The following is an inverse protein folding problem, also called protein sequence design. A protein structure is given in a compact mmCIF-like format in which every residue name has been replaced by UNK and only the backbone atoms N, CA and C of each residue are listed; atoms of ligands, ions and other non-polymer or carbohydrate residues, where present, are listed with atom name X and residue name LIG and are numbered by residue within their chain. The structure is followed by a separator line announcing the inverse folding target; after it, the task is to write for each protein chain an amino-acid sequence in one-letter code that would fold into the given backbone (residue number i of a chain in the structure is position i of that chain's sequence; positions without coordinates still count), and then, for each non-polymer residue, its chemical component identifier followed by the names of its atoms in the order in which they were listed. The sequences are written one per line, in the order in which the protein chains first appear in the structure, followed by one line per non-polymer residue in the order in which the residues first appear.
data_IF_804194921008
#
_entry.id   IF_804194921008
#
_cell.length_a   1.000
_cell.length_b   1.000
_cell.length_c   1.000
_cell.angle_alpha   90.00
_cell.angle_beta   90.00
_cell.angle_gamma   90.00
#
_symmetry.space_group_name_H-M   'P 1'
#
loop_
_entity.id
_entity.type
_entity.pdbx_description
1 polymer ?
#
# COMPACT_ATOMS: atom_id res chain seq x y z
N UNK A 1 -16.67 -16.63 10.42
CA UNK A 1 -16.29 -14.87 9.99
C UNK A 1 -15.38 -14.28 11.36
N UNK A 2 -14.91 -13.59 10.63
CA UNK A 2 -13.85 -13.28 11.42
C UNK A 2 -13.93 -12.09 11.83
N UNK A 3 -14.02 -11.48 12.82
CA UNK A 3 -14.12 -9.96 13.52
C UNK A 3 -13.15 -9.24 13.93
N UNK A 4 -12.80 -7.90 13.53
CA UNK A 4 -11.83 -6.67 13.80
C UNK A 4 -12.12 -5.95 14.23
N UNK A 5 -11.62 -4.85 15.04
CA UNK A 5 -12.03 -3.13 14.57
C UNK A 5 -11.89 -2.96 13.44
N UNK A 6 -10.43 -2.71 12.87
CA UNK A 6 -10.03 -2.09 11.46
C UNK A 6 -9.82 -3.28 10.22
N UNK A 7 -10.56 -3.11 9.40
CA UNK A 7 -10.24 -3.81 8.20
C UNK A 7 -9.41 -2.76 7.22
N UNK A 8 -7.98 -3.03 6.84
CA UNK A 8 -7.08 -2.39 5.34
C UNK A 8 -7.58 -2.67 4.47
N UNK A 9 -7.61 -2.22 3.69
CA UNK A 9 -7.64 -3.18 1.91
C UNK A 9 -6.48 -2.74 1.35
N UNK A 10 -5.50 -3.26 1.26
CA UNK A 10 -4.48 -2.87 0.23
C UNK A 10 -3.56 -2.86 1.36
N UNK A 11 -1.98 -3.48 1.50
CA UNK A 11 -0.55 -3.72 1.71
C UNK A 11 0.47 -2.38 0.86
N UNK A 12 -0.11 -1.87 0.58
CA UNK A 12 0.97 -0.79 -0.67
C UNK A 12 1.14 0.02 0.92
N UNK A 13 2.21 1.25 0.79
CA UNK A 13 3.06 2.06 1.81
C UNK A 13 1.44 2.61 2.77
N UNK A 14 0.47 3.00 2.10
CA UNK A 14 -0.28 4.14 3.13
C UNK A 14 -1.34 2.55 3.81
N UNK A 15 -1.83 1.51 3.44
CA UNK A 15 -2.60 0.34 4.05
C UNK A 15 -1.54 0.01 5.33
N UNK A 16 -0.35 -0.68 4.63
CA UNK A 16 0.62 -0.82 6.07
C UNK A 16 1.12 -0.04 6.94
N UNK A 17 1.39 1.55 6.96
CA UNK A 17 0.97 2.56 7.88
C UNK A 17 -0.25 2.78 8.60
N UNK A 18 -1.43 2.51 8.10
CA UNK A 18 -2.15 2.68 8.47
C UNK A 18 -2.49 1.69 9.26
N UNK A 19 -2.14 0.15 9.13
CA UNK A 19 -2.77 -1.27 10.18
C UNK A 19 -1.73 -1.05 10.81
N UNK A 20 -0.22 -0.56 11.02
CA UNK A 20 0.91 -0.11 12.10
C UNK A 20 0.36 0.68 12.98
N UNK A 21 0.12 1.85 12.91
CA UNK A 21 -0.53 2.72 13.57
C UNK A 21 -2.05 2.39 14.56
N UNK A 22 -2.63 1.80 13.51
CA UNK A 22 -4.31 1.21 14.06
C UNK A 22 -3.91 -0.02 15.05
N UNK A 23 -3.01 -0.55 14.68
CA UNK A 23 -2.58 -1.81 15.82
C UNK A 23 -1.51 -1.33 16.86
N UNK A 24 -0.56 -0.54 16.92
CA UNK A 24 -0.46 0.50 18.07
C UNK A 24 -1.07 0.75 18.97
N UNK A 25 -2.27 1.46 18.22
CA UNK A 25 -3.16 1.85 19.20
C UNK A 25 -4.27 1.05 20.24
N UNK A 26 -3.89 -0.19 20.08
CA UNK A 26 -4.66 -1.78 20.36
C UNK A 26 -5.72 -2.07 19.47
N UNK A 27 -6.37 -1.58 18.39
CA UNK A 27 -7.33 -1.98 17.87
C UNK A 27 -6.42 -3.31 17.48
N UNK A 28 -7.33 -4.10 17.42
CA UNK A 28 -7.70 -5.13 16.30
C UNK A 28 -7.29 -5.46 14.52
N UNK A 29 -7.03 -5.39 14.19
CA UNK A 29 -6.63 -4.86 12.83
C UNK A 29 -6.23 -6.54 11.74
N UNK A 30 -6.92 -6.00 10.67
CA UNK A 30 -6.67 -7.00 9.42
C UNK A 30 -6.04 -5.98 8.51
N UNK A 31 -4.97 -6.41 7.63
CA UNK A 31 -4.66 -6.37 6.34
C UNK A 31 -4.75 -7.24 5.57
N UNK A 32 -5.31 -6.45 4.38
CA UNK A 32 -5.92 -7.31 2.87
C UNK A 32 -4.77 -7.03 1.74
N UNK A 33 -4.04 -7.95 1.38
CA UNK A 33 -3.26 -7.66 0.00
C UNK A 33 -3.95 -8.75 -0.91
N UNK A 34 -4.78 -8.70 -2.44
CA UNK A 34 -4.61 -9.49 -3.14
C UNK A 34 -3.43 -9.73 -3.57
N UNK A 35 -2.29 -9.50 -3.97
CA UNK A 35 -0.99 -10.01 -4.07
C UNK A 35 -0.57 -11.46 -3.19
N UNK A 36 0.17 -12.38 -3.49
CA UNK A 36 1.36 -13.65 -2.24
C UNK A 36 1.94 -13.05 -2.02
N UNK A 37 2.48 -11.70 -2.48
CA UNK A 37 3.63 -10.85 -2.08
C UNK A 37 3.39 -9.36 -2.04
N UNK A 38 3.81 -8.88 -0.99
CA UNK A 38 3.55 -7.21 -1.26
C UNK A 38 4.42 -6.66 -2.14
N UNK A 39 4.22 -5.42 -2.49
CA UNK A 39 5.06 -4.98 -3.50
C UNK A 39 5.60 -5.29 -4.75
N UNK A 40 5.31 -6.68 -5.28
CA UNK A 40 5.61 -7.51 -6.35
C UNK A 40 3.86 -7.46 -7.44
N UNK A 41 4.01 -7.16 -8.18
CA UNK A 41 5.17 -6.72 -9.22
C UNK A 41 5.67 -5.05 -8.65
N UNK A 42 6.84 -4.42 -8.88
CA UNK A 42 7.18 -3.33 -8.69
C UNK A 42 6.57 -2.61 -9.46
N UNK A 43 5.46 -1.35 -8.95
CA UNK A 43 5.43 -0.37 -10.38
C UNK A 43 5.03 1.15 -9.53
N UNK A 44 6.40 1.61 -10.02
CA UNK A 44 6.90 2.48 -9.15
C UNK A 44 8.04 3.24 -9.86
N UNK A 45 8.56 4.26 -10.11
CA UNK A 45 10.06 4.46 -10.39
C UNK A 45 10.92 4.75 -9.24
N UNK A 46 10.52 4.26 -7.82
CA UNK A 46 11.40 4.11 -7.06
C UNK A 46 12.16 5.21 -6.28
N UNK A 47 11.83 6.25 -6.40
CA UNK A 47 12.28 7.38 -5.91
C UNK A 47 11.62 8.14 -4.78
N UNK A 48 11.90 8.48 -3.61
CA UNK A 48 11.27 8.97 -2.78
C UNK A 48 12.54 10.08 -1.86
N UNK A 49 11.26 11.35 -1.50
CA UNK A 49 12.27 12.55 -0.96
C UNK A 49 12.66 11.84 0.30
N UNK A 50 14.20 12.80 0.70
CA UNK A 50 14.72 12.41 2.03
C UNK A 50 14.07 12.22 3.13
N UNK A 51 13.13 13.53 3.41
CA UNK A 51 12.53 13.64 4.47
C UNK A 51 11.36 12.28 4.57
N UNK A 52 10.97 11.29 3.85
CA UNK A 52 10.14 9.74 3.84
C UNK A 52 10.75 8.94 4.36
N UNK A 53 12.30 9.12 4.57
CA UNK A 53 12.90 8.09 4.72
C UNK A 53 12.75 8.20 6.65
N UNK A 54 12.92 8.93 6.80
CA UNK A 54 12.61 8.97 8.46
C UNK A 54 11.10 9.11 8.88
N UNK A 55 9.95 9.00 8.27
CA UNK A 55 9.22 8.91 8.59
C UNK A 55 8.34 7.41 8.49
N UNK A 56 9.00 7.09 7.80
CA UNK A 56 8.73 4.95 7.47
C UNK A 56 9.00 4.31 8.65
N UNK A 57 10.34 5.03 8.85
CA UNK A 57 10.93 3.60 10.65
C UNK A 57 10.74 2.66 10.10
N UNK A 58 11.56 2.47 9.34
CA UNK A 58 11.49 0.72 8.84
C UNK A 58 12.73 -0.08 8.69
N UNK A 59 13.76 1.09 8.85
CA UNK A 59 15.02 0.45 8.60
C UNK A 59 15.64 0.77 7.27
N UNK A 60 16.70 0.49 6.56
CA UNK A 60 17.25 1.63 5.80
C UNK A 60 17.23 0.69 4.18
N UNK A 61 17.26 -0.82 4.91
CA UNK A 61 18.07 -2.21 3.61
C UNK A 61 17.72 -1.91 2.09
N UNK A 62 16.51 -1.37 1.97
CA UNK A 62 15.74 -1.09 1.04
C UNK A 62 16.28 0.13 0.09
N UNK A 63 17.24 1.00 0.82
CA UNK A 63 17.93 2.01 0.14
C UNK A 63 18.87 1.39 -1.06
N UNK A 64 18.62 2.13 -2.06
CA UNK A 64 19.59 1.42 -3.94
C UNK A 64 20.68 2.66 -3.51
N UNK A 65 20.20 3.68 -3.33
CA UNK A 65 21.24 5.34 -3.90
C UNK A 65 20.77 6.62 -3.30
N UNK A 66 21.30 7.24 -2.60
CA UNK A 66 21.29 8.70 -2.27
C UNK A 66 21.25 9.44 -3.63
N UNK A 67 20.43 10.33 -3.51
CA UNK A 67 20.09 11.57 -4.86
C UNK A 67 20.78 12.58 -4.31
N UNK A 68 20.97 14.11 -5.11
CA UNK A 68 21.18 15.44 -4.59
C UNK A 68 19.53 16.00 -5.69
N UNK A 69 19.12 15.43 -6.59
CA UNK A 69 18.21 15.51 -7.30
C UNK A 69 18.15 15.08 -8.80
N UNK A 70 17.09 15.69 -9.48
CA UNK A 70 16.70 15.52 -10.70
C UNK A 70 16.79 16.36 -11.94
N UNK A 71 17.28 16.01 -13.00
CA UNK A 71 17.61 16.49 -14.35
C UNK A 71 16.38 16.41 -15.20
N UNK A 72 16.13 16.75 -15.69
CA UNK A 72 15.31 16.66 -16.76
C UNK A 72 15.74 17.30 -18.23
N UNK A 73 15.33 16.06 -19.27
CA UNK A 73 15.83 16.24 -20.83
C UNK A 73 15.22 16.17 -21.76
N UNK A 74 14.55 16.91 -22.69
CA UNK A 74 13.61 16.98 -24.00
C UNK A 74 14.88 16.79 -24.99
N UNK A 75 14.29 16.22 -25.52
CA UNK A 75 15.07 15.88 -26.98
C UNK A 75 16.20 15.65 -26.72
N UNK A 76 17.51 15.24 -26.25
CA UNK A 76 18.83 15.61 -25.69
C UNK A 76 19.11 16.42 -25.38
N UNK A 77 18.10 17.63 -25.20
CA UNK A 77 18.73 18.81 -24.11
C UNK A 77 18.36 18.76 -23.06
N UNK A 78 19.46 19.48 -22.10
CA UNK A 78 18.79 19.56 -20.57
C UNK A 78 17.84 20.80 -20.59
N UNK A 79 16.73 20.55 -19.77
CA UNK A 79 15.85 21.89 -19.80
C UNK A 79 15.56 22.14 -18.17
N UNK A 80 16.19 21.52 -17.45
CA UNK A 80 15.28 21.37 -16.06
C UNK A 80 16.55 20.64 -14.94
N UNK A 81 17.40 21.55 -14.10
CA UNK A 81 17.96 20.68 -12.92
C UNK A 81 17.02 21.29 -11.59
N UNK A 82 16.82 20.03 -11.01
CA UNK A 82 16.24 20.35 -9.87
C UNK A 82 16.59 19.82 -8.69
N UNK A 83 17.21 20.39 -7.16
CA UNK A 83 17.64 20.20 -6.32
C UNK A 83 16.43 19.38 -5.49
N UNK A 84 16.63 17.95 -5.38
CA UNK A 84 15.26 17.26 -4.73
C UNK A 84 16.28 16.29 -4.17
N UNK A 85 17.08 16.17 -2.90
CA UNK A 85 17.25 15.35 -2.26
C UNK A 85 16.15 14.20 -1.67
N UNK A 86 16.79 12.69 -2.30
CA UNK A 86 16.19 11.66 -1.62
C UNK A 86 16.87 10.64 -2.40
N UNK A 87 16.21 9.19 -2.29
CA UNK A 87 17.16 7.81 -2.74
C UNK A 87 16.19 7.09 -3.61
N UNK A 88 16.72 6.74 -4.49
CA UNK A 88 16.21 5.30 -5.20
C UNK A 88 16.18 4.47 -4.33
N UNK A 89 14.97 3.40 -4.16
CA UNK A 89 14.97 2.39 -3.30
C UNK A 89 14.42 1.31 -4.14
N UNK A 90 14.95 -0.05 -3.53
CA UNK A 90 13.84 -1.42 -3.86
C UNK A 90 12.61 -1.23 -3.42
N UNK A 91 11.78 -0.74 -4.07
CA UNK A 91 10.48 -0.52 -3.31
C UNK A 91 9.54 -1.91 -3.11
N UNK A 92 9.78 -3.08 -3.77
CA UNK A 92 9.52 -4.23 -3.27
C UNK A 92 9.80 -4.26 -1.58
N UNK A 93 11.29 -4.72 -1.10
CA UNK A 93 11.50 -4.70 -0.17
C UNK A 93 10.94 -3.29 0.83
N UNK A 94 10.96 -1.96 0.44
CA UNK A 94 10.08 -1.27 1.17
C UNK A 94 9.10 -1.38 1.82
N UNK A 95 7.69 -1.49 0.51
CA UNK A 95 6.46 -2.20 1.28
C UNK A 95 6.81 -2.75 1.99
N UNK A 96 7.09 -4.39 1.59
CA UNK A 96 7.25 -5.82 2.88
C UNK A 96 8.00 -5.33 4.13
N UNK A 97 9.02 -4.04 4.33
CA UNK A 97 9.76 -3.39 5.22
C UNK A 97 8.42 -3.19 6.30
N UNK A 98 7.62 -2.27 5.81
CA UNK A 98 6.30 -1.71 6.35
C UNK A 98 5.13 -2.82 6.80
N UNK A 99 4.91 -3.88 5.33
CA UNK A 99 4.18 -4.52 5.63
C UNK A 99 4.47 -5.36 6.94
N UNK A 100 5.67 -5.95 7.11
CA UNK A 100 6.57 -6.51 8.71
C UNK A 100 6.23 -5.96 9.34
N UNK A 101 6.59 -4.37 9.75
CA UNK A 101 5.95 -3.28 10.90
C UNK A 101 4.94 -3.62 11.34
N UNK A 102 4.05 -3.24 10.47
CA UNK A 102 2.52 -3.38 10.97
C UNK A 102 1.78 -4.87 11.19
N UNK A 103 2.75 -6.17 10.84
CA UNK A 103 2.53 -7.49 11.58
C UNK A 103 3.12 -7.24 12.65
N UNK A 104 4.47 -6.90 13.11
CA UNK A 104 5.02 -6.74 14.54
C UNK A 104 4.78 -5.90 15.23
N UNK A 105 3.78 -4.76 15.08
CA UNK A 105 2.59 -4.37 15.63
C UNK A 105 1.40 -4.98 15.98
N UNK A 106 0.95 -5.92 15.66
CA UNK A 106 -0.06 -6.85 15.85
C UNK A 106 -1.07 -7.10 14.93
N UNK A 107 -0.81 -6.88 13.70
CA UNK A 107 -1.98 -6.49 12.66
C UNK A 107 -1.82 -7.89 12.14
N UNK A 108 -3.11 -8.62 11.63
CA UNK A 108 -2.89 -9.72 10.71
C UNK A 108 -3.22 -9.47 9.24
N UNK A 109 -1.83 -9.97 8.90
CA UNK A 109 -1.82 -9.41 7.49
C UNK A 109 -1.85 -10.91 6.10
N UNK A 110 -2.84 -10.93 5.52
CA UNK A 110 -3.58 -11.72 4.82
C UNK A 110 -3.50 -11.24 3.17
N UNK A 111 -2.12 -12.23 2.91
CA UNK A 111 -1.98 -12.08 1.58
C UNK A 111 -2.63 -13.39 0.79
N UNK A 112 -2.67 -12.70 -0.47
CA UNK A 112 -3.74 -13.74 -1.76
C UNK A 112 -5.11 -13.34 -1.35
N UNK A 113 -5.66 -12.37 -0.50
CA UNK A 113 -6.95 -12.36 -0.64
C UNK A 113 -7.60 -11.12 -1.45
N UNK A 114 -8.70 -11.12 -1.97
CA UNK A 114 -9.43 -10.04 -2.98
C UNK A 114 -10.65 -9.76 -2.30
N UNK A 115 -10.54 -8.54 -1.96
CA UNK A 115 -12.18 -7.78 -1.89
C UNK A 115 -13.33 -8.28 -3.03
N UNK A 116 -13.85 -9.18 -2.50
CA UNK A 116 -14.84 -9.10 -3.80
C UNK A 116 -16.25 -8.34 -3.45
N UNK A 117 -16.44 -8.00 -2.72
CA UNK A 117 -17.62 -6.92 -2.21
C UNK A 117 -17.45 -6.64 -0.47
N UNK A 118 -19.27 -5.89 -0.48
CA UNK A 118 -19.52 -5.81 1.08
C UNK A 118 -20.99 -6.20 1.45
N UNK A 119 -21.18 -6.37 2.15
CA UNK A 119 -23.01 -6.55 2.46
C UNK A 119 -23.41 -5.43 3.45
N UNK A 120 -24.50 -5.02 3.09
CA UNK A 120 -25.35 -3.86 3.75
C UNK A 120 -25.56 -4.03 5.11
N UNK A 121 -25.75 -3.01 5.77
CA UNK A 121 -26.19 -3.32 7.03
C UNK A 121 -25.16 -2.51 7.89
N UNK A 122 -25.73 -2.60 9.39
CA UNK A 122 -24.86 -1.98 10.57
C UNK A 122 -23.55 -2.76 10.34
N UNK A 123 -22.38 -2.40 10.23
CA UNK A 123 -21.22 -2.62 10.46
C UNK A 123 -20.34 -2.95 8.99
N UNK A 124 -19.40 -3.17 8.39
CA UNK A 124 -18.98 -3.70 7.00
C UNK A 124 -18.83 -5.21 6.92
N UNK A 125 -19.25 -5.98 6.51
CA UNK A 125 -19.54 -6.96 6.38
C UNK A 125 -18.54 -7.14 4.95
N UNK A 126 -17.28 -7.74 5.18
CA UNK A 126 -16.31 -7.57 3.39
C UNK A 126 -16.49 -9.18 3.11
N UNK A 127 -16.42 -9.16 2.04
CA UNK A 127 -16.77 -10.86 1.97
C UNK A 127 -15.26 -10.54 0.74
N UNK A 128 -13.91 -11.29 0.64
CA UNK A 128 -12.91 -11.99 0.22
C UNK A 128 -13.17 -13.26 -0.24
N UNK A 129 -11.80 -13.60 -1.61
CA UNK A 129 -11.61 -14.50 -2.05
C UNK A 129 -10.05 -15.22 -1.30
N UNK A 130 -10.31 -16.07 -1.20
CA UNK A 130 -8.92 -16.61 -0.55
C UNK A 130 -8.18 -17.61 -1.73
N UNK A 131 -6.79 -17.61 -1.62
CA UNK A 131 -5.97 -17.87 -1.94
C UNK A 131 -5.71 -19.31 -2.73
N UNK A 132 -6.58 -20.00 -1.73
CA UNK A 132 -6.98 -21.36 -2.25
C UNK A 132 -8.52 -21.58 -3.35
N UNK A 133 -8.98 -20.20 -3.45
CA UNK A 133 -9.88 -20.53 -4.97
C UNK A 133 -10.92 -20.44 -3.55
N UNK A 134 -11.50 -20.41 -2.28
CA UNK A 134 -12.57 -20.34 -1.65
C UNK A 134 -13.11 -18.75 -1.42
N UNK A 135 -13.88 -18.67 -0.65
CA UNK A 135 -14.17 -17.49 -0.38
C UNK A 135 -14.40 -17.41 1.46
N UNK A 136 -14.52 -16.20 1.90
CA UNK A 136 -14.49 -15.78 3.75
C UNK A 136 -15.29 -14.60 3.72
N UNK A 137 -15.46 -14.43 5.35
CA UNK A 137 -15.72 -13.18 5.58
C UNK A 137 -15.46 -12.26 6.66
N UNK A 138 -15.05 -10.73 6.57
CA UNK A 138 -14.08 -10.06 7.42
C UNK A 138 -15.36 -8.90 7.90
N UNK A 139 -15.98 -9.34 9.48
CA UNK A 139 -16.92 -8.16 9.86
C UNK A 139 -15.92 -7.09 10.32
N UNK A 140 -15.65 -5.98 10.15
CA UNK A 140 -15.30 -4.46 11.09
C UNK A 140 -16.06 -3.80 11.48
N UNK A 141 -15.77 -2.94 12.30
CA UNK A 141 -16.13 -1.71 12.86
C UNK A 141 -15.81 -0.21 12.04
N UNK A 142 -14.40 -0.42 11.41
CA UNK A 142 -14.00 0.63 10.27
C UNK A 142 -13.29 -0.31 9.02
N UNK A 143 -13.63 0.46 7.95
CA UNK A 143 -13.08 -0.31 6.87
C UNK A 143 -12.17 0.99 6.18
N UNK A 144 -10.95 0.89 5.73
CA UNK A 144 -9.63 1.73 5.05
C UNK A 144 -9.55 1.43 4.02
N UNK A 145 -9.87 2.15 2.95
CA UNK A 145 -9.71 1.84 1.51
C UNK A 145 -8.19 2.41 1.10
N UNK A 146 -7.33 1.64 1.10
CA UNK A 146 -5.66 1.71 0.63
C UNK A 146 -5.43 0.49 -0.54
N UNK A 147 -6.21 0.18 -1.78
CA UNK A 147 -5.66 -0.70 -2.67
C UNK A 147 -6.22 0.38 -3.82
N UNK A 148 -5.38 1.24 -3.67
CA UNK A 148 -5.26 1.98 -4.99
C UNK A 148 -5.94 2.96 -5.66
N UNK A 149 -5.46 3.51 -6.93
CA UNK A 149 -6.20 4.29 -7.93
C UNK A 149 -7.09 4.05 -8.65
N UNK A 150 -7.82 2.40 -8.34
CA UNK A 150 -8.90 1.74 -8.89
C UNK A 150 -9.70 0.83 -7.68
N UNK A 151 -9.80 1.95 -6.51
CA UNK A 151 -10.02 1.32 -5.53
C UNK A 151 -11.43 1.29 -5.26
N UNK A 152 -11.77 0.13 -4.86
CA UNK A 152 -13.10 -0.78 -4.63
C UNK A 152 -13.58 -0.16 -3.37
N UNK A 153 -13.02 0.17 -2.77
CA UNK A 153 -13.42 0.95 -1.21
C UNK A 153 -14.03 2.06 -1.83
N UNK A 154 -13.45 3.19 -2.39
CA UNK A 154 -13.73 4.49 -2.67
C UNK A 154 -15.01 4.49 -3.85
N UNK A 155 -15.30 3.30 -4.77
CA UNK A 155 -16.29 2.96 -5.31
C UNK A 155 -17.63 2.80 -3.98
N UNK A 156 -17.53 2.36 -2.88
CA UNK A 156 -18.46 1.62 -2.02
C UNK A 156 -19.06 3.07 -1.09
N UNK A 157 -18.30 4.33 -1.03
CA UNK A 157 -18.39 5.43 -0.75
C UNK A 157 -18.73 6.82 -1.27
N UNK A 158 -19.32 6.30 -3.13
CA UNK A 158 -19.28 7.28 -4.29
C UNK A 158 -18.11 7.93 -4.25
N UNK A 159 -16.74 7.80 -3.99
CA UNK A 159 -15.44 8.76 -4.35
C UNK A 159 -14.87 7.87 -5.42
N UNK A 160 -15.01 7.13 -6.61
CA UNK A 160 -14.04 6.93 -7.30
C UNK A 160 -13.28 7.66 -7.69
N UNK A 161 -11.91 7.58 -7.90
CA UNK A 161 -11.19 7.87 -8.69
C UNK A 161 -11.36 8.09 -10.20
N UNK A 162 -11.58 8.98 -10.73
CA UNK A 162 -12.25 9.21 -12.44
C UNK A 162 -10.47 9.61 -13.12
N UNK A 163 -10.00 10.28 -12.37
CA UNK A 163 -8.55 10.75 -13.27
C UNK A 163 -7.29 10.42 -13.05
N UNK A 164 -7.33 9.31 -13.49
CA UNK A 164 -6.22 8.31 -13.55
C UNK A 164 -5.18 8.36 -15.13
N UNK A 165 -3.93 9.03 -14.83
CA UNK A 165 -2.81 9.10 -15.61
C UNK A 165 -2.13 7.77 -15.95
N UNK A 166 -2.24 6.86 -17.61
CA UNK A 166 -1.51 5.63 -17.33
C UNK A 166 -0.42 6.00 -17.65
N UNK A 167 0.75 5.28 -17.04
CA UNK A 167 2.08 5.31 -17.45
C UNK A 167 2.89 4.05 -17.47
N UNK A 168 3.74 3.91 -18.20
CA UNK A 168 4.71 2.65 -18.25
C UNK A 168 6.48 2.85 -17.81
N UNK A 169 6.34 1.98 -17.40
CA UNK A 169 7.58 1.31 -16.93
C UNK A 169 7.91 -0.18 -17.17
N UNK A 170 9.71 0.31 -17.88
CA UNK A 170 10.42 -0.25 -18.64
C UNK A 170 11.93 -0.84 -17.39
N UNK A 171 12.27 -2.15 -16.95
CA UNK A 171 13.13 -2.24 -16.09
C UNK A 171 14.28 -2.72 -17.59
N UNK A 172 15.59 -2.03 -17.78
CA UNK A 172 16.43 -2.34 -18.21
C UNK A 172 17.15 -3.44 -17.53
#
# INVERSE_FOLDING_TARGET
MLHYDVLIVGAGPAGSSAARAAAQAGASVALVERRSAVGVPVRCAEYIPAMLVGQADVGKDYIAQATLGMRSYLHGHRIQDMAAPGYVIHRDKFDQALASAAADAGAHVLLGHSVLGREGGQGSCVMLSTPTGGMTSIKAKVVIGADGPHSRVAQWVGLPNTHCLPSIQVRL
#
